data_IF_261388703628
#
_entry.id   IF_261388703628
#
_cell.length_a   1.000
_cell.length_b   1.000
_cell.length_c   1.000
_cell.angle_alpha   90.00
_cell.angle_beta   90.00
_cell.angle_gamma   90.00
#
_symmetry.space_group_name_H-M   'P 1'
#
loop_
_entity.id
_entity.type
_entity.pdbx_description
1 polymer ?
#
# COMPACT_ATOMS: atom_id res chain seq x y z
N UNK A 1 -2.66 4.14 8.51
CA UNK A 1 -2.31 3.27 7.66
C UNK A 1 -3.54 1.95 7.27
N UNK A 2 -3.49 1.49 5.41
CA UNK A 2 -4.67 0.42 5.61
C UNK A 2 -4.00 -0.56 5.88
N UNK A 3 -5.01 -1.93 5.96
CA UNK A 3 -4.70 -2.86 6.92
C UNK A 3 -3.26 -3.77 5.63
N UNK A 4 -3.58 -3.71 4.32
CA UNK A 4 -2.50 -4.58 3.08
C UNK A 4 -0.85 -4.24 3.93
N UNK A 5 -1.13 -2.25 3.96
CA UNK A 5 0.55 -1.76 4.24
C UNK A 5 0.76 -2.55 5.85
N UNK A 6 0.14 -2.48 6.56
CA UNK A 6 0.46 -3.12 8.04
C UNK A 6 0.61 -4.58 8.10
N UNK A 7 0.27 -5.28 7.34
CA UNK A 7 0.32 -6.82 6.77
C UNK A 7 1.64 -6.97 6.05
N UNK A 8 2.21 -6.51 5.24
CA UNK A 8 2.98 -6.40 4.46
C UNK A 8 4.29 -5.86 5.48
N UNK A 9 4.25 -5.03 6.33
CA UNK A 9 5.41 -4.40 7.51
C UNK A 9 5.65 -5.80 7.73
N UNK A 10 4.51 -6.29 8.91
CA UNK A 10 4.33 -7.40 9.72
C UNK A 10 5.40 -8.66 9.24
N UNK A 11 4.30 -8.81 7.61
CA UNK A 11 5.59 -10.10 7.20
C UNK A 11 6.81 -10.27 7.08
N UNK A 12 7.34 -8.72 6.58
CA UNK A 12 8.90 -9.33 6.30
C UNK A 12 9.12 -8.98 7.73
N UNK A 13 8.81 -8.18 9.05
CA UNK A 13 9.48 -8.15 10.17
C UNK A 13 9.37 -9.49 10.84
N UNK A 14 8.88 -10.29 9.99
CA UNK A 14 8.76 -11.90 10.70
C UNK A 14 9.01 -13.03 10.00
N UNK A 15 9.87 -12.80 8.94
CA UNK A 15 10.82 -13.71 8.13
C UNK A 15 10.06 -14.35 7.10
N UNK A 16 8.46 -13.14 6.73
CA UNK A 16 7.95 -14.34 5.25
C UNK A 16 8.52 -13.01 4.15
N UNK A 17 8.14 -13.09 3.09
CA UNK A 17 8.34 -12.78 1.86
C UNK A 17 7.32 -12.71 1.02
N UNK A 18 6.67 -11.67 0.71
CA UNK A 18 5.72 -11.69 -0.38
C UNK A 18 6.13 -11.77 -1.83
N UNK A 19 5.88 -13.30 -2.61
CA UNK A 19 6.30 -13.63 -3.95
C UNK A 19 5.54 -12.70 -4.85
N UNK A 20 3.67 -12.82 -4.44
CA UNK A 20 3.26 -12.44 -5.28
C UNK A 20 1.72 -11.75 -4.96
N UNK A 21 1.56 -10.66 -5.47
CA UNK A 21 0.15 -10.49 -5.34
C UNK A 21 -0.72 -10.87 -6.53
N UNK A 22 -2.29 -11.38 -6.17
CA UNK A 22 -2.87 -10.73 -7.09
C UNK A 22 -4.23 -9.85 -6.57
N UNK A 23 -4.19 -9.20 -7.88
CA UNK A 23 -5.93 -8.42 -7.57
C UNK A 23 -6.88 -8.88 -7.85
N UNK A 24 -8.33 -9.02 -6.98
CA UNK A 24 -9.24 -9.80 -7.33
C UNK A 24 -10.23 -8.96 -7.26
N UNK A 25 -11.05 -9.05 -8.12
CA UNK A 25 -12.41 -8.02 -7.93
C UNK A 25 -13.89 -9.13 -7.91
N UNK A 26 -14.57 -8.73 -6.51
CA UNK A 26 -15.75 -9.60 -6.86
C UNK A 26 -17.30 -8.42 -6.25
N UNK A 27 -17.99 -8.35 -6.82
CA UNK A 27 -19.04 -7.34 -6.99
C UNK A 27 -18.14 -5.74 -7.30
N UNK A 28 -18.84 -5.48 -5.93
CA UNK A 28 -17.91 -4.10 -5.68
C UNK A 28 -16.88 -4.11 -4.70
N UNK A 29 -16.09 -5.02 -4.46
CA UNK A 29 -15.09 -5.37 -3.19
C UNK A 29 -13.94 -5.65 -4.15
N UNK A 30 -12.74 -5.28 -3.62
CA UNK A 30 -11.43 -5.68 -4.45
C UNK A 30 -10.95 -6.17 -3.34
N UNK A 31 -9.83 -7.13 -3.48
CA UNK A 31 -9.30 -8.10 -2.45
C UNK A 31 -7.99 -8.26 -3.22
N UNK A 32 -6.87 -8.14 -2.28
CA UNK A 32 -5.31 -8.40 -2.58
C UNK A 32 -4.86 -9.61 -2.30
N UNK A 33 -4.73 -10.83 -3.00
CA UNK A 33 -4.31 -12.11 -2.68
C UNK A 33 -2.49 -11.72 -2.23
N UNK A 34 -2.49 -12.30 -1.36
CA UNK A 34 -0.69 -12.51 -0.87
C UNK A 34 -0.31 -13.31 -0.95
N UNK A 35 0.70 -14.05 -2.15
CA UNK A 35 1.40 -15.00 -1.94
C UNK A 35 2.47 -15.11 -0.96
N UNK A 36 3.12 -15.72 0.02
CA UNK A 36 3.92 -15.50 1.15
C UNK A 36 4.72 -16.80 0.77
N UNK A 37 6.35 -16.82 1.19
CA UNK A 37 6.99 -17.65 1.32
C UNK A 37 7.66 -17.72 3.07
N UNK A 38 7.55 -17.92 3.97
CA UNK A 38 8.22 -18.27 5.04
C UNK A 38 9.89 -18.69 4.75
N UNK A 39 10.26 -18.19 5.68
CA UNK A 39 12.23 -19.00 6.28
C UNK A 39 13.21 -17.40 5.49
N UNK A 40 11.93 -16.43 4.93
CA UNK A 40 13.24 -14.91 4.87
C UNK A 40 13.75 -14.73 5.56
N UNK A 41 14.91 -13.80 5.38
CA UNK A 41 15.45 -12.75 6.32
C UNK A 41 14.94 -12.08 7.01
N UNK A 42 14.35 -11.62 8.41
CA UNK A 42 14.20 -10.70 9.07
C UNK A 42 14.54 -9.21 8.40
N UNK A 43 13.14 -8.08 8.00
CA UNK A 43 13.58 -6.97 7.56
C UNK A 43 12.55 -6.02 7.67
N UNK A 44 13.06 -4.92 8.08
CA UNK A 44 11.86 -3.34 7.94
C UNK A 44 11.96 -3.17 6.61
N UNK A 45 10.97 -2.93 6.14
CA UNK A 45 10.25 -2.54 4.57
C UNK A 45 10.25 -1.22 4.70
N UNK A 46 10.82 0.10 4.09
CA UNK A 46 9.79 1.06 3.71
C UNK A 46 8.55 1.30 3.49
N UNK A 47 8.73 2.73 4.24
CA UNK A 47 6.62 3.28 3.97
C UNK A 47 6.21 3.17 2.55
N UNK A 48 7.02 3.66 1.34
CA UNK A 48 7.09 2.83 -0.21
C UNK A 48 6.65 1.48 -0.40
N UNK A 49 7.72 0.70 0.07
CA UNK A 49 6.83 -1.13 -0.03
C UNK A 49 5.71 -1.63 0.75
N UNK A 50 5.62 -0.56 1.57
CA UNK A 50 4.56 -1.21 2.67
C UNK A 50 3.30 -0.68 2.28
N UNK A 51 3.12 0.31 1.67
CA UNK A 51 2.20 1.01 0.75
C UNK A 51 1.56 0.64 -0.63
N UNK A 52 2.53 0.15 -1.73
CA UNK A 52 2.59 -0.53 -2.89
C UNK A 52 3.87 -1.49 -2.83
N UNK A 53 4.03 -2.95 -3.04
CA UNK A 53 5.06 -3.48 -3.16
C UNK A 53 5.43 -3.66 -4.30
N UNK A 54 6.88 -4.31 -4.45
CA UNK A 54 7.10 -4.63 -5.74
C UNK A 54 5.86 -5.54 -6.42
N UNK A 55 5.73 -6.49 -6.02
CA UNK A 55 4.78 -7.76 -6.21
C UNK A 55 3.40 -6.84 -6.79
N UNK A 56 3.19 -5.92 -6.36
CA UNK A 56 1.75 -5.19 -7.01
C UNK A 56 1.76 -4.78 -8.02
N UNK A 57 2.72 -3.72 -8.85
CA UNK A 57 3.26 -2.93 -8.76
C UNK A 57 3.17 -3.91 -10.78
N UNK A 58 3.44 -5.47 -10.28
CA UNK A 58 3.45 -6.48 -11.33
C UNK A 58 2.39 -7.32 -11.55
N UNK A 59 1.22 -6.95 -10.60
CA UNK A 59 0.10 -7.55 -11.11
C UNK A 59 -0.84 -6.96 -11.99
N UNK A 60 -2.11 -7.71 -12.45
CA UNK A 60 -3.16 -7.32 -13.76
C UNK A 60 -3.65 -6.77 -12.93
N UNK A 61 -4.08 -5.03 -13.33
CA UNK A 61 -5.04 -4.54 -12.64
C UNK A 61 -4.36 -3.65 -11.77
N UNK A 62 -2.99 -3.71 -11.61
CA UNK A 62 -2.55 -2.78 -10.71
C UNK A 62 -2.57 -1.27 -10.91
N UNK A 63 -2.63 -0.54 -12.22
CA UNK A 63 -2.90 0.54 -12.67
C UNK A 63 -4.24 1.28 -12.13
N UNK A 64 -5.75 0.55 -12.31
CA UNK A 64 -6.75 0.87 -11.72
C UNK A 64 -6.76 0.87 -10.31
N UNK A 65 -5.95 -0.38 -9.50
CA UNK A 65 -6.11 -0.60 -8.29
C UNK A 65 -5.44 0.51 -6.99
N UNK A 66 -4.21 1.36 -8.28
CA UNK A 66 -3.63 2.38 -7.38
C UNK A 66 -4.00 3.54 -7.49
N UNK A 67 -5.24 3.74 -8.83
CA UNK A 67 -6.03 5.12 -9.27
C UNK A 67 -7.24 4.99 -8.33
N UNK A 68 -7.75 4.14 -7.74
CA UNK A 68 -8.72 3.66 -6.81
C UNK A 68 -8.14 3.97 -5.33
N UNK A 69 -6.71 3.60 -4.65
CA UNK A 69 -5.75 3.60 -3.70
C UNK A 69 -5.85 5.00 -3.60
N UNK A 70 -5.23 5.16 -4.77
CA UNK A 70 -5.10 7.13 -4.75
C UNK A 70 -5.97 8.11 -4.01
N UNK A 71 -7.07 7.61 -4.71
CA UNK A 71 -8.28 8.48 -4.72
C UNK A 71 -9.05 8.62 -3.61
N UNK A 72 -8.92 7.66 -2.71
CA UNK A 72 -9.31 7.10 -1.19
C UNK A 72 -8.46 7.60 -0.51
N UNK A 73 -6.74 7.66 -0.58
CA UNK A 73 -6.37 7.77 0.64
C UNK A 73 -5.86 9.49 0.26
N UNK A 74 -6.14 10.04 -0.52
CA UNK A 74 -6.06 11.18 -0.90
C UNK A 74 -7.31 12.23 -0.31
N UNK A 75 -8.29 11.63 -0.35
CA UNK A 75 -9.26 12.18 0.00
C UNK A 75 -9.37 12.12 1.45
N UNK A 76 -8.44 11.27 1.95
CA UNK A 76 -8.47 10.92 3.51
C UNK A 76 -7.87 11.86 3.97
N UNK A 77 -6.68 12.28 3.56
CA UNK A 77 -5.82 13.64 3.75
C UNK A 77 -6.45 14.62 3.70
N UNK A 78 -7.16 15.19 2.56
CA UNK A 78 -7.97 16.12 2.51
C UNK A 78 -8.37 16.45 3.51
N UNK A 79 -9.01 15.57 4.19
CA UNK A 79 -10.11 15.68 5.48
C UNK A 79 -9.46 15.86 6.65
N UNK A 80 -8.20 15.13 6.85
CA UNK A 80 -7.17 15.30 7.74
C UNK A 80 -6.81 16.55 8.21
N UNK A 81 -6.31 17.52 6.72
CA UNK A 81 -5.90 18.73 6.62
C UNK A 81 -6.98 20.06 7.14
N UNK A 82 -8.14 19.74 6.44
CA UNK A 82 -9.09 20.79 6.70
C UNK A 82 -9.22 20.66 8.51
N UNK A 83 -9.21 19.54 9.62
CA UNK A 83 -9.16 20.01 10.33
C UNK A 83 -8.20 20.10 11.40
N UNK A 84 -7.10 20.06 10.75
CA UNK A 84 -6.15 19.41 11.73
C UNK A 84 -5.06 20.36 12.15
N UNK A 85 -4.25 20.65 13.47
CA UNK A 85 -2.95 20.74 13.82
C UNK A 85 -2.11 20.01 13.27
N UNK A 86 -0.84 20.20 12.96
CA UNK A 86 0.58 18.83 12.85
C UNK A 86 0.37 17.89 13.59
N UNK A 87 0.53 16.91 13.25
CA UNK A 87 1.07 15.37 14.09
C UNK A 87 1.32 14.58 13.07
N UNK A 88 1.76 13.08 13.65
CA UNK A 88 2.44 12.40 13.29
C UNK A 88 1.13 11.74 12.45
N UNK A 89 0.20 11.88 12.34
CA UNK A 89 -0.43 11.06 11.50
C UNK A 89 -0.81 11.78 10.23
N UNK A 90 -0.78 13.02 10.59
CA UNK A 90 -1.19 13.50 9.45
C UNK A 90 0.11 13.64 8.03
N UNK A 91 1.40 13.69 8.92
CA UNK A 91 2.67 13.55 8.38
C UNK A 91 2.62 12.28 7.85
N UNK A 92 2.22 11.11 8.70
CA UNK A 92 1.76 9.76 8.14
C UNK A 92 1.39 9.95 6.63
N UNK A 93 0.16 10.30 6.99
CA UNK A 93 -0.81 10.38 5.66
C UNK A 93 -0.48 10.75 4.60
N UNK A 94 0.44 12.12 4.69
CA UNK A 94 1.03 13.00 3.81
C UNK A 94 2.30 11.84 2.39
N UNK A 95 2.55 11.16 3.19
CA UNK A 95 3.77 10.14 2.82
C UNK A 95 3.37 9.20 2.31
N UNK A 96 2.50 8.41 2.50
CA UNK A 96 1.50 7.39 2.13
C UNK A 96 0.76 7.87 0.92
N UNK A 97 0.12 9.17 0.65
CA UNK A 97 -0.88 9.54 -0.42
C UNK A 97 0.97 9.53 -1.25
N UNK A 98 1.87 10.59 -1.35
CA UNK A 98 3.32 10.25 -1.80
C UNK A 98 3.79 9.10 -2.29
N UNK A 99 3.76 7.94 -1.84
CA UNK A 99 4.09 6.93 -2.44
C UNK A 99 3.49 6.14 -3.62
N UNK A 100 2.22 6.36 -2.93
CA UNK A 100 1.12 5.95 -4.29
C UNK A 100 1.17 6.77 -5.30
N UNK A 101 1.28 7.95 -4.61
CA UNK A 101 1.50 9.05 -6.32
C UNK A 101 2.46 8.70 -7.23
N UNK A 102 3.50 7.97 -6.50
CA UNK A 102 5.18 7.90 -6.69
C UNK A 102 4.76 6.65 -7.91
N UNK A 103 4.00 5.67 -7.44
CA UNK A 103 3.54 4.18 -7.83
C UNK A 103 3.27 4.71 -9.49
N UNK A 104 1.66 5.13 -8.73
CA UNK A 104 0.87 5.47 -10.02
C UNK A 104 2.10 6.23 -11.44
N UNK A 105 2.87 6.63 -11.38
CA UNK A 105 3.81 7.52 -12.10
C UNK A 105 4.53 6.32 -12.71
N UNK A 106 4.92 5.57 -11.97
CA UNK A 106 5.61 4.64 -12.63
C UNK A 106 4.70 3.90 -13.48
N UNK A 107 3.45 3.75 -13.48
CA UNK A 107 2.84 2.31 -14.01
C UNK A 107 2.46 3.13 -15.46
N UNK A 108 2.37 4.56 -16.12
CA UNK A 108 2.26 5.37 -16.98
C UNK A 108 3.11 5.17 -18.00
#
# INVERSE_FOLDING_TARGET
>A
MTMIAELRRWLYAHGYAVERETLCREDRRRYVVLSVRGGAPKREIPLSECAVSPALLRAEGAADYLEQLYLREKKALDGMEQGASENKRLAYQRALVQCIQSAREELK
#
